data_IF_244552536354
#
_entry.id   IF_244552536354
#
_cell.length_a   1.000
_cell.length_b   1.000
_cell.length_c   1.000
_cell.angle_alpha   90.00
_cell.angle_beta   90.00
_cell.angle_gamma   90.00
#
_symmetry.space_group_name_H-M   'P 1'
#
loop_
_entity.id
_entity.type
_entity.pdbx_description
1 polymer ?
#
# COMPACT_ATOMS: atom_id res chain seq x y z
N UNK A 1 5.16 -24.24 14.05
CA UNK A 1 5.06 -24.23 12.31
C UNK A 1 4.03 -22.98 11.89
N UNK A 2 4.66 -21.22 11.36
CA UNK A 2 4.04 -20.51 11.15
C UNK A 2 3.16 -20.83 9.79
N UNK A 3 2.08 -19.74 9.95
CA UNK A 3 0.99 -20.37 9.00
C UNK A 3 1.38 -19.55 8.14
N UNK A 4 1.64 -19.44 6.19
CA UNK A 4 2.10 -18.53 5.42
C UNK A 4 0.44 -17.90 4.82
N UNK A 5 0.67 -17.21 4.46
CA UNK A 5 -0.44 -16.03 3.82
C UNK A 5 -0.21 -15.48 2.16
N UNK A 6 -0.61 -15.64 1.51
CA UNK A 6 -0.80 -15.26 0.39
C UNK A 6 -1.61 -14.00 -0.18
N UNK A 7 -0.78 -12.57 -0.41
CA UNK A 7 -1.26 -11.33 -1.03
C UNK A 7 -1.08 -10.68 -1.72
N UNK A 8 -1.91 -10.17 -2.50
CA UNK A 8 -1.92 -9.52 -3.91
C UNK A 8 -1.35 -8.00 -3.11
N UNK A 9 -0.26 -7.07 -4.15
CA UNK A 9 -0.81 -6.03 -3.81
C UNK A 9 -0.77 -5.51 -5.15
N UNK A 10 -1.47 -4.38 -5.52
CA UNK A 10 -2.17 -3.52 -6.70
C UNK A 10 -0.66 -2.85 -6.81
N UNK A 11 0.25 -2.85 -7.95
CA UNK A 11 0.97 -2.25 -8.12
C UNK A 11 0.65 -1.27 -9.20
N UNK A 12 0.03 -1.57 -9.95
CA UNK A 12 -0.43 -0.19 -10.75
C UNK A 12 -0.46 0.76 -10.67
N UNK A 13 0.03 1.53 -12.03
CA UNK A 13 0.39 3.36 -11.62
C UNK A 13 -0.07 3.78 -13.13
N UNK A 14 -0.02 5.07 -12.84
CA UNK A 14 -0.77 5.60 -13.96
C UNK A 14 0.05 6.84 -14.37
N UNK A 15 0.87 6.90 -15.16
CA UNK A 15 2.14 8.28 -15.56
C UNK A 15 1.60 9.42 -15.98
N UNK A 16 1.61 10.12 -15.53
CA UNK A 16 1.16 11.67 -15.32
C UNK A 16 1.17 12.63 -17.09
N UNK A 17 2.35 12.03 -17.48
CA UNK A 17 3.07 13.02 -18.76
C UNK A 17 2.30 12.23 -19.76
N UNK A 18 1.63 11.10 -19.71
CA UNK A 18 0.88 10.48 -21.04
C UNK A 18 -0.44 9.76 -20.70
N UNK A 19 -0.86 9.74 -19.57
CA UNK A 19 -2.05 9.05 -19.05
C UNK A 19 -2.62 7.84 -19.11
N UNK A 20 -1.52 7.34 -19.87
CA UNK A 20 -1.34 5.80 -19.63
C UNK A 20 -1.43 5.06 -18.57
N UNK A 21 -2.34 4.09 -18.68
CA UNK A 21 -1.98 3.31 -17.46
C UNK A 21 -1.29 1.69 -17.78
N UNK A 22 -0.40 1.55 -16.34
CA UNK A 22 0.42 0.10 -16.20
C UNK A 22 -0.31 -0.54 -15.48
N UNK A 23 -0.33 -1.42 -15.40
CA UNK A 23 -1.56 -2.87 -14.72
C UNK A 23 -0.55 -3.49 -14.04
N UNK A 24 0.10 -3.96 -13.17
CA UNK A 24 1.16 -4.33 -12.62
C UNK A 24 0.47 -4.94 -10.45
N UNK A 25 0.41 -6.40 -10.85
CA UNK A 25 -0.13 -6.97 -9.33
C UNK A 25 0.76 -7.70 -9.19
N UNK A 26 1.46 -7.87 -7.77
CA UNK A 26 2.57 -8.70 -6.95
C UNK A 26 1.78 -9.26 -6.45
N UNK A 27 2.19 -10.86 -6.12
CA UNK A 27 1.86 -11.54 -5.04
C UNK A 27 2.99 -10.96 -4.32
N UNK A 28 2.85 -11.23 -3.20
CA UNK A 28 3.59 -11.19 -1.74
C UNK A 28 3.02 -11.76 -0.66
N UNK A 29 4.05 -13.28 0.07
CA UNK A 29 3.71 -14.00 0.89
C UNK A 29 4.35 -13.10 2.69
N UNK A 30 3.15 -13.44 3.29
CA UNK A 30 3.38 -13.08 4.98
C UNK A 30 3.46 -14.21 5.54
N UNK A 31 4.14 -13.86 6.53
CA UNK A 31 4.07 -15.06 7.80
C UNK A 31 3.18 -14.74 8.93
N UNK A 32 2.37 -15.58 9.63
CA UNK A 32 1.55 -15.45 10.58
C UNK A 32 2.37 -15.41 11.90
N UNK A 33 2.55 -14.69 12.37
CA UNK A 33 3.22 -14.71 13.82
C UNK A 33 2.63 -13.87 15.23
N UNK A 34 3.49 -14.02 16.08
CA UNK A 34 2.64 -13.47 17.42
C UNK A 34 2.97 -11.72 17.27
N UNK A 35 2.21 -10.84 18.08
CA UNK A 35 2.69 -9.49 18.03
C UNK A 35 4.11 -9.26 18.45
N UNK A 36 4.78 -9.97 19.24
CA UNK A 36 5.97 -9.66 19.71
C UNK A 36 6.88 -10.27 19.00
N UNK A 37 6.80 -10.85 17.71
CA UNK A 37 7.94 -11.23 16.88
C UNK A 37 7.39 -10.52 15.40
N UNK A 38 6.23 -9.51 15.53
CA UNK A 38 5.99 -9.16 14.22
C UNK A 38 6.94 -7.78 13.89
N UNK A 39 7.52 -7.96 12.78
CA UNK A 39 8.33 -6.92 12.02
C UNK A 39 6.96 -5.89 11.46
N UNK A 40 6.43 -5.07 12.00
CA UNK A 40 5.53 -4.27 11.77
C UNK A 40 5.70 -3.20 10.31
N UNK A 41 7.30 -3.40 10.19
CA UNK A 41 7.51 -2.21 9.07
C UNK A 41 7.81 -2.96 7.87
N UNK A 42 8.52 -4.49 7.71
CA UNK A 42 8.98 -4.82 6.76
C UNK A 42 7.82 -6.01 5.39
N UNK A 43 6.78 -5.75 6.19
CA UNK A 43 5.76 -6.28 4.82
C UNK A 43 5.93 -8.11 4.99
N UNK A 44 6.95 -8.30 5.97
CA UNK A 44 7.54 -9.75 6.21
C UNK A 44 6.29 -10.68 7.05
N UNK A 45 5.66 -10.42 7.93
CA UNK A 45 4.87 -10.86 9.07
C UNK A 45 4.00 -10.21 9.25
N UNK A 46 2.97 -11.10 9.57
CA UNK A 46 1.45 -10.05 9.73
C UNK A 46 0.77 -10.83 11.02
N UNK A 47 1.16 -9.43 12.60
CA UNK A 47 -0.12 -10.53 13.33
C UNK A 47 -1.46 -9.75 13.64
N UNK A 48 -2.10 -9.94 14.34
CA UNK A 48 -3.64 -9.70 14.46
C UNK A 48 -3.98 -7.98 14.63
N UNK A 49 -2.53 -7.58 15.18
CA UNK A 49 -2.80 -6.06 14.96
C UNK A 49 -2.44 -5.27 14.00
N UNK A 50 -1.97 -5.96 12.89
CA UNK A 50 -1.51 -5.30 11.42
C UNK A 50 -2.36 -6.15 10.66
N UNK A 51 -2.81 -6.75 10.81
CA UNK A 51 -3.98 -7.41 9.61
C UNK A 51 -4.83 -6.59 9.50
N UNK A 52 -5.35 -5.62 10.02
CA UNK A 52 -6.39 -4.82 9.78
C UNK A 52 -5.71 -3.46 8.65
N UNK A 53 -4.35 -3.13 9.15
CA UNK A 53 -3.61 -2.26 8.19
C UNK A 53 -2.80 -2.55 6.67
N UNK A 54 -2.39 -4.13 6.89
CA UNK A 54 -2.07 -4.81 5.50
C UNK A 54 -3.26 -4.62 5.13
N UNK A 55 -4.89 -5.16 5.32
CA UNK A 55 -5.58 -5.18 4.50
C UNK A 55 -6.05 -3.93 3.38
N UNK A 56 -5.42 -2.83 4.09
CA UNK A 56 -5.97 -1.68 3.34
C UNK A 56 -5.06 -1.85 1.51
N UNK A 57 -4.17 -1.99 1.91
CA UNK A 57 -2.95 -1.98 0.79
C UNK A 57 -2.89 -3.27 0.00
N UNK A 58 -3.44 -4.53 0.87
CA UNK A 58 -2.87 -5.94 0.15
C UNK A 58 -4.10 -6.68 0.67
N UNK A 59 -4.42 -7.41 -0.90
CA UNK A 59 -5.64 -8.31 -0.82
C UNK A 59 -5.32 -9.52 -0.28
N UNK A 60 -5.44 -9.89 0.57
CA UNK A 60 -5.46 -11.44 1.28
C UNK A 60 -6.28 -12.63 0.47
N UNK A 61 -5.57 -13.74 0.17
CA UNK A 61 -6.54 -15.23 -0.51
C UNK A 61 -7.33 -15.48 0.70
N UNK A 62 -8.03 -16.82 0.73
CA UNK A 62 -8.80 -17.42 1.75
C UNK A 62 -8.07 -18.46 1.93
N UNK A 63 -7.84 -19.70 2.67
CA UNK A 63 -8.33 -19.03 4.34
C UNK A 63 -7.62 -17.61 5.32
N UNK A 64 -8.29 -16.81 5.61
CA UNK A 64 -7.67 -15.60 6.01
C UNK A 64 -7.94 -15.88 7.93
N UNK A 65 -6.70 -15.92 8.59
CA UNK A 65 -7.18 -15.97 9.73
C UNK A 65 -7.63 -14.80 10.93
N UNK A 66 -7.68 -13.62 10.47
CA UNK A 66 -7.90 -12.50 11.00
C UNK A 66 -9.58 -12.08 10.56
N UNK A 67 -10.43 -11.04 11.05
CA UNK A 67 -11.16 -10.46 10.73
C UNK A 67 -10.90 -9.66 9.53
N UNK A 68 -12.13 -9.77 8.35
CA UNK A 68 -11.66 -8.99 7.27
C UNK A 68 -12.14 -7.67 7.19
N UNK A 69 -11.39 -6.99 6.94
CA UNK A 69 -11.68 -5.13 7.15
C UNK A 69 -12.62 -5.08 6.15
N UNK A 70 -13.83 -4.35 5.95
CA UNK A 70 -14.88 -4.11 5.23
C UNK A 70 -14.11 -2.48 4.31
N UNK A 71 -13.87 -1.48 5.57
CA UNK A 71 -13.80 -0.49 5.21
C UNK A 71 -12.30 -0.07 4.93
N UNK A 72 -11.89 -0.12 3.44
CA UNK A 72 -10.41 0.17 2.94
C UNK A 72 -10.79 1.16 2.31
N UNK A 73 -9.87 2.36 3.42
CA UNK A 73 -9.42 3.43 3.10
C UNK A 73 -8.70 3.92 1.55
N UNK A 74 -9.07 3.99 0.57
CA UNK A 74 -7.95 5.17 -0.43
C UNK A 74 -7.68 6.00 -0.46
N UNK A 75 -6.36 6.19 -0.74
CA UNK A 75 -6.03 7.81 -1.03
C UNK A 75 -6.91 9.01 -1.53
N UNK A 76 -8.03 8.61 -2.18
CA UNK A 76 -8.50 9.08 -2.52
C UNK A 76 -9.75 9.47 -1.33
N UNK A 77 -10.36 8.71 -0.42
CA UNK A 77 -11.49 8.36 0.06
C UNK A 77 -10.89 9.88 1.38
N UNK A 78 -9.38 9.48 1.36
CA UNK A 78 -8.82 9.98 2.80
C UNK A 78 -8.49 12.19 2.38
N UNK A 79 -8.54 11.80 0.93
CA UNK A 79 -8.95 13.48 0.16
C UNK A 79 -10.61 13.77 0.36
N UNK A 80 -11.30 13.27 -0.16
CA UNK A 80 -12.32 13.29 -0.17
C UNK A 80 -13.48 13.80 1.32
N UNK A 81 -12.73 12.86 2.31
CA UNK A 81 -12.76 13.10 3.65
C UNK A 81 -11.96 14.69 4.51
N UNK A 82 -11.10 15.11 3.72
CA UNK A 82 -10.45 16.05 4.01
C UNK A 82 -9.23 15.75 4.72
N UNK A 83 -9.02 14.61 5.29
CA UNK A 83 -7.80 13.88 5.96
C UNK A 83 -6.21 14.10 5.45
N UNK A 84 -6.18 14.42 3.85
CA UNK A 84 -5.29 14.86 3.02
C UNK A 84 -5.71 15.92 2.09
N UNK A 85 -4.77 16.96 2.06
CA UNK A 85 -5.11 17.72 0.96
C UNK A 85 -4.13 17.78 -0.43
N UNK A 86 -5.19 17.67 -1.39
CA UNK A 86 -4.32 17.85 -2.43
C UNK A 86 -3.43 18.44 -2.71
N UNK A 87 -2.03 18.35 -3.04
CA UNK A 87 -0.57 19.14 -3.33
C UNK A 87 0.00 18.85 -2.67
N UNK A 88 -0.37 18.11 -1.43
CA UNK A 88 0.29 17.76 -0.13
C UNK A 88 1.80 16.93 -0.21
N UNK A 89 2.67 17.22 0.28
CA UNK A 89 3.88 16.12 -0.29
C UNK A 89 4.21 15.82 1.11
N UNK A 90 4.14 14.12 0.32
CA UNK A 90 4.24 13.18 1.82
C UNK A 90 5.31 12.62 1.53
N UNK A 91 5.97 12.34 3.00
CA UNK A 91 7.39 11.42 2.92
C UNK A 91 7.24 10.35 2.65
N UNK A 92 7.66 9.42 1.87
CA UNK A 92 7.38 7.75 2.42
C UNK A 92 8.43 7.24 3.28
N UNK A 93 7.98 6.40 4.06
CA UNK A 93 8.41 6.36 4.96
C UNK A 93 9.22 5.15 5.17
N UNK A 94 10.94 5.90 5.79
CA UNK A 94 12.15 5.17 5.29
C UNK A 94 12.67 4.98 4.10
N UNK A 95 12.49 6.52 3.26
CA UNK A 95 13.19 6.77 2.75
C UNK A 95 13.19 8.32 2.43
N UNK A 96 14.05 8.85 1.63
CA UNK A 96 14.14 10.18 1.44
C UNK A 96 13.58 10.56 -0.12
N UNK A 97 12.65 9.72 -0.40
CA UNK A 97 11.76 10.56 -1.57
C UNK A 97 10.14 10.67 -0.82
N UNK A 98 9.81 11.53 -1.76
CA UNK A 98 8.46 12.09 -1.52
C UNK A 98 7.48 11.91 -2.35
N UNK A 99 6.31 11.77 -2.08
CA UNK A 99 5.20 12.01 -2.71
C UNK A 99 4.44 12.59 -2.66
N UNK A 100 3.84 13.58 -3.93
CA UNK A 100 2.29 14.26 -3.74
C UNK A 100 1.41 13.87 -4.12
N UNK A 101 0.26 14.12 -3.21
CA UNK A 101 -1.18 13.85 -3.34
C UNK A 101 -1.91 14.47 -4.41
N UNK A 102 -2.41 13.74 -5.40
CA UNK A 102 -2.89 14.46 -7.04
C UNK A 102 -4.30 14.52 -6.60
N UNK A 103 -4.93 15.14 -7.51
CA UNK A 103 -6.58 15.57 -7.79
C UNK A 103 -6.70 14.68 -7.85
N UNK A 104 -6.38 13.06 -8.65
CA UNK A 104 -7.31 12.20 -8.88
C UNK A 104 -6.72 10.98 -7.83
N UNK A 105 -6.90 11.29 -6.47
CA UNK A 105 -6.78 10.83 -5.61
C UNK A 105 -5.84 9.55 -5.34
N UNK A 106 -4.44 9.49 -6.07
CA UNK A 106 -3.57 9.21 -5.99
C UNK A 106 -2.29 10.18 -5.48
N UNK A 107 -1.14 8.81 -5.59
CA UNK A 107 -0.01 9.65 -5.10
C UNK A 107 1.09 9.85 -6.18
N UNK A 108 1.39 10.76 -6.37
CA UNK A 108 2.69 10.72 -7.59
C UNK A 108 4.44 10.76 -7.07
N UNK A 109 5.11 9.92 -7.33
CA UNK A 109 6.54 9.95 -7.09
C UNK A 109 6.90 10.93 -7.78
N UNK A 110 8.09 11.37 -7.97
CA UNK A 110 9.00 12.34 -8.45
C UNK A 110 9.63 12.05 -10.24
N UNK A 111 9.54 10.89 -10.27
CA UNK A 111 9.48 10.12 -11.98
C UNK A 111 8.55 10.38 -12.59
N UNK A 112 6.92 10.73 -12.05
CA UNK A 112 6.01 11.39 -12.64
C UNK A 112 4.71 9.87 -12.81
N UNK A 113 5.24 8.81 -11.97
CA UNK A 113 4.15 7.82 -11.81
C UNK A 113 3.54 7.84 -10.62
N UNK A 114 1.56 7.87 -10.57
CA UNK A 114 0.45 7.92 -9.76
C UNK A 114 -0.05 6.94 -9.37
N UNK A 115 0.73 6.39 -8.42
CA UNK A 115 -0.31 5.03 -8.12
C UNK A 115 -1.54 5.59 -7.05
N UNK A 116 -2.08 4.15 -7.15
CA UNK A 116 -3.54 4.77 -6.01
C UNK A 116 -3.32 4.07 -4.79
N UNK A 117 -2.67 3.09 -4.60
CA UNK A 117 -2.12 2.34 -3.41
C UNK A 117 -0.80 2.74 -2.77
N UNK A 118 -0.87 3.16 -1.37
CA UNK A 118 -0.21 3.82 -0.81
C UNK A 118 1.46 2.69 -0.74
N UNK A 119 1.61 1.51 -0.38
CA UNK A 119 2.45 0.25 -0.13
C UNK A 119 3.10 0.13 -1.54
N UNK A 120 2.02 0.48 -2.78
CA UNK A 120 2.85 0.60 -3.89
C UNK A 120 3.50 1.59 -3.88
N UNK A 121 3.25 2.57 -4.07
CA UNK A 121 4.14 3.54 -4.14
C UNK A 121 5.82 3.99 -3.75
N UNK A 122 5.03 3.39 -1.84
CA UNK A 122 6.60 3.09 -1.31
C UNK A 122 7.58 2.10 -2.35
N UNK A 123 6.91 0.59 -2.27
CA UNK A 123 7.74 -0.32 -3.07
C UNK A 123 8.18 0.02 -4.27
N UNK A 124 7.52 1.00 -4.73
CA UNK A 124 8.45 1.48 -6.66
C UNK A 124 9.23 2.49 -5.99
N UNK A 125 9.74 3.15 -4.91
CA UNK A 125 10.37 4.04 -4.37
C UNK A 125 11.73 2.48 -4.61
N UNK A 126 11.51 1.66 -3.62
CA UNK A 126 13.04 0.56 -3.35
C UNK A 126 13.22 -0.14 -4.44
N UNK A 127 12.78 0.19 -5.52
CA UNK A 127 12.71 -0.72 -7.37
C UNK A 127 13.54 0.29 -8.30
N UNK A 128 13.70 1.60 -7.49
CA UNK A 128 14.64 2.56 -8.11
C UNK A 128 16.20 2.48 -7.88
#
# INVERSE_FOLDING_TARGET
MYEQLTARLDESYTRFATGERVTRIREHTFTVVPPAECSHRKGETICAECADLWQIDYDFDDPFPFPRVTDRWTVRDLVNSGGLNVGATLNMADTDTSAIVTGTGGLMLPDGRVFDNPSAAANAVYEQ
#
